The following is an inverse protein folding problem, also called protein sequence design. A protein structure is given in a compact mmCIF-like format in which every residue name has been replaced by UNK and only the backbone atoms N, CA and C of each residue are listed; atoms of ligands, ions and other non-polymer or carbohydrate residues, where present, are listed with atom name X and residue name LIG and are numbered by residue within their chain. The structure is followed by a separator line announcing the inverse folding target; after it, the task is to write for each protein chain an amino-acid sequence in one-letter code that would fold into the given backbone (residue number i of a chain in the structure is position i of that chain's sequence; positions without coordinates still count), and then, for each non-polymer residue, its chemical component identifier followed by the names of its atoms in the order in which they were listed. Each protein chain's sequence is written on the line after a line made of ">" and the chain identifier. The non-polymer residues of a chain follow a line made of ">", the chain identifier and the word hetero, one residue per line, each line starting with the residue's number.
data_IF_451146977138
#
_entry.id   IF_451146977138
#
_cell.length_a   1.000
_cell.length_b   1.000
_cell.length_c   1.000
_cell.angle_alpha   90.00
_cell.angle_beta   90.00
_cell.angle_gamma   90.00
#
_symmetry.space_group_name_H-M   'P 1'
#
loop_
_entity.id
_entity.type
_entity.pdbx_description
1 polymer ?
#
# COMPACT_ATOMS: atom_id res chain seq x y z
N UNK A 1 28.91 -21.31 -28.43
CA UNK A 1 27.96 -22.71 -28.46
C UNK A 1 27.61 -22.45 -26.96
N UNK A 2 28.80 -22.56 -25.64
CA UNK A 2 28.74 -22.93 -24.22
C UNK A 2 27.38 -21.95 -23.95
N UNK A 3 27.22 -20.75 -24.34
CA UNK A 3 26.22 -19.98 -23.91
C UNK A 3 24.83 -20.13 -24.40
N UNK A 4 24.65 -20.49 -25.59
CA UNK A 4 23.86 -20.52 -26.31
C UNK A 4 22.74 -22.04 -25.88
N UNK A 5 23.86 -23.20 -25.78
CA UNK A 5 23.50 -24.77 -24.80
C UNK A 5 23.07 -24.01 -23.41
N UNK A 6 23.49 -23.30 -22.83
CA UNK A 6 23.12 -22.94 -21.13
C UNK A 6 22.36 -22.23 -21.09
N UNK A 7 21.50 -21.04 -22.71
CA UNK A 7 20.65 -20.92 -22.47
C UNK A 7 19.27 -21.31 -22.69
N UNK A 8 19.17 -22.15 -23.82
CA UNK A 8 18.29 -23.48 -24.47
C UNK A 8 18.28 -24.52 -23.02
N UNK A 9 19.15 -25.06 -22.13
CA UNK A 9 18.46 -25.52 -21.23
C UNK A 9 18.04 -24.86 -19.84
N UNK A 10 18.26 -23.88 -19.60
CA UNK A 10 17.80 -23.04 -18.73
C UNK A 10 16.26 -22.75 -18.60
N UNK A 11 15.91 -22.24 -20.46
CA UNK A 11 14.88 -22.09 -20.92
C UNK A 11 14.19 -23.42 -21.01
N UNK A 12 14.30 -24.32 -20.95
CA UNK A 12 14.00 -25.99 -20.78
C UNK A 12 13.23 -26.29 -19.41
N UNK A 13 13.95 -25.92 -18.57
CA UNK A 13 14.07 -25.63 -16.92
C UNK A 13 13.12 -24.92 -16.37
N UNK A 14 13.06 -23.81 -16.75
CA UNK A 14 12.31 -22.61 -16.05
C UNK A 14 11.03 -21.80 -17.52
N UNK A 15 11.20 -21.93 -18.38
CA UNK A 15 10.56 -21.37 -19.43
C UNK A 15 8.89 -21.17 -19.00
N UNK A 16 8.94 -22.22 -18.60
CA UNK A 16 6.81 -21.99 -17.94
C UNK A 16 6.42 -21.46 -16.81
N UNK A 17 7.87 -20.70 -16.41
CA UNK A 17 7.48 -19.99 -14.79
C UNK A 17 8.50 -18.84 -14.66
N UNK A 18 9.43 -18.76 -15.49
CA UNK A 18 9.92 -17.30 -15.72
C UNK A 18 9.91 -16.76 -16.89
N UNK A 19 10.40 -15.45 -17.02
CA UNK A 19 10.68 -14.66 -18.25
C UNK A 19 11.63 -14.98 -18.82
N UNK A 20 11.18 -15.08 -20.54
CA UNK A 20 12.86 -15.54 -20.92
C UNK A 20 14.17 -14.14 -20.53
N UNK A 21 13.61 -13.21 -20.53
CA UNK A 21 14.49 -11.77 -20.40
C UNK A 21 14.99 -12.50 -18.88
N UNK A 22 14.56 -12.85 -18.14
CA UNK A 22 15.52 -13.30 -16.53
C UNK A 22 16.21 -14.08 -16.98
N UNK A 23 15.86 -15.19 -17.59
CA UNK A 23 16.87 -16.37 -18.04
C UNK A 23 18.36 -16.05 -19.07
N UNK A 24 17.65 -15.07 -19.69
CA UNK A 24 18.87 -14.28 -20.44
C UNK A 24 19.71 -13.45 -19.85
N UNK A 25 19.18 -12.82 -18.82
CA UNK A 25 19.86 -12.09 -17.88
C UNK A 25 20.90 -13.19 -17.29
N UNK A 26 20.65 -14.04 -16.49
CA UNK A 26 21.05 -15.20 -15.89
C UNK A 26 22.32 -15.78 -16.46
N UNK A 27 22.23 -16.18 -17.46
CA UNK A 27 23.17 -16.42 -18.81
C UNK A 27 24.22 -15.58 -19.23
N UNK A 28 23.86 -14.02 -19.47
CA UNK A 28 24.71 -12.68 -19.21
C UNK A 28 25.47 -12.84 -18.31
N UNK A 29 25.33 -12.88 -17.29
CA UNK A 29 25.74 -12.22 -16.09
C UNK A 29 26.31 -13.39 -15.51
N UNK A 30 26.74 -14.67 -15.90
CA UNK A 30 27.23 -15.90 -14.97
C UNK A 30 27.51 -16.61 -16.14
N UNK A 31 28.72 -17.32 -15.65
CA UNK A 31 29.93 -18.14 -16.53
C UNK A 31 29.69 -19.72 -16.72
N UNK A 32 29.08 -20.25 -16.27
CA UNK A 32 28.26 -21.37 -15.87
C UNK A 32 27.24 -21.73 -15.15
N UNK A 33 26.81 -22.89 -15.64
CA UNK A 33 24.84 -23.20 -15.40
C UNK A 33 24.68 -23.11 -13.86
N UNK A 34 25.92 -23.75 -13.01
CA UNK A 34 25.46 -23.59 -11.41
C UNK A 34 24.75 -22.34 -11.20
N UNK A 35 25.86 -21.35 -11.46
CA UNK A 35 25.89 -20.00 -11.04
C UNK A 35 24.30 -19.28 -11.53
N UNK A 36 24.39 -19.59 -13.25
CA UNK A 36 22.97 -19.21 -13.54
C UNK A 36 22.06 -19.72 -12.46
N UNK A 37 22.38 -21.15 -12.18
CA UNK A 37 20.68 -22.08 -11.47
C UNK A 37 20.59 -20.92 -10.34
N UNK A 38 21.66 -20.93 -9.48
CA UNK A 38 21.61 -20.31 -8.53
C UNK A 38 21.21 -18.84 -8.13
N UNK A 39 21.20 -18.50 -8.81
CA UNK A 39 21.07 -16.94 -9.72
C UNK A 39 19.62 -16.78 -9.94
N UNK A 40 19.40 -17.57 -10.59
CA UNK A 40 17.90 -17.65 -10.68
C UNK A 40 16.97 -18.61 -9.53
N UNK A 41 17.65 -19.31 -8.30
CA UNK A 41 17.26 -19.71 -7.47
C UNK A 41 16.66 -18.33 -5.73
N UNK A 42 17.61 -18.04 -6.11
CA UNK A 42 18.37 -16.78 -5.04
C UNK A 42 17.38 -15.57 -4.76
N UNK A 43 16.58 -15.53 -6.09
CA UNK A 43 15.43 -14.58 -5.87
C UNK A 43 14.50 -15.15 -5.27
N UNK A 44 13.89 -16.33 -5.37
CA UNK A 44 13.03 -17.32 -4.85
C UNK A 44 13.40 -17.53 -2.89
N UNK A 45 14.68 -17.42 -2.59
CA UNK A 45 14.82 -17.97 -1.40
C UNK A 45 14.75 -16.76 -0.46
N UNK A 46 14.02 -16.30 -0.14
CA UNK A 46 13.77 -15.55 0.87
C UNK A 46 12.46 -15.83 2.08
N UNK A 47 12.62 -16.79 2.55
CA UNK A 47 11.58 -17.78 3.15
C UNK A 47 11.93 -19.30 3.91
N UNK A 48 12.41 -19.01 4.80
CA UNK A 48 12.42 -20.34 5.82
C UNK A 48 12.56 -20.04 7.31
N UNK A 49 11.83 -19.19 8.33
CA UNK A 49 11.88 -19.54 9.85
C UNK A 49 10.65 -19.10 10.50
N UNK A 50 9.84 -20.47 10.47
CA UNK A 50 9.16 -20.75 11.27
C UNK A 50 9.39 -20.94 13.38
N UNK A 51 8.75 -20.73 14.22
CA UNK A 51 7.60 -21.04 14.53
C UNK A 51 6.82 -20.35 15.69
N UNK A 52 5.50 -20.96 15.46
CA UNK A 52 4.43 -21.03 16.28
C UNK A 52 3.19 -19.43 16.81
N UNK A 53 2.17 -20.61 16.58
CA UNK A 53 0.78 -20.04 17.00
C UNK A 53 0.94 -20.05 18.67
N UNK A 54 0.21 -19.13 19.05
CA UNK A 54 -0.12 -19.22 20.48
C UNK A 54 -1.37 -18.60 20.00
N UNK A 55 -2.75 -19.10 19.89
CA UNK A 55 -4.53 -18.27 19.99
C UNK A 55 -4.17 -18.22 21.60
N UNK A 56 -4.97 -16.75 21.24
CA UNK A 56 -6.05 -16.18 22.32
C UNK A 56 -6.92 -15.21 22.40
N UNK A 57 -8.19 -16.43 22.08
CA UNK A 57 -9.26 -15.40 22.72
C UNK A 57 -9.87 -14.73 21.31
N UNK A 58 -11.20 -15.33 21.39
CA UNK A 58 -12.65 -14.40 21.10
C UNK A 58 -13.19 -14.18 22.62
N UNK A 59 -13.65 -13.19 22.35
CA UNK A 59 -14.41 -12.84 23.86
C UNK A 59 -15.98 -12.75 23.12
N UNK A 60 -16.58 -13.65 23.55
CA UNK A 60 -18.47 -13.30 23.10
C UNK A 60 -18.99 -12.04 23.51
N UNK A 61 -19.59 -11.65 22.75
CA UNK A 61 -20.19 -10.09 22.83
C UNK A 61 -21.63 -10.54 23.60
N UNK A 62 -21.88 -9.75 24.96
CA UNK A 62 -23.02 -10.16 25.38
C UNK A 62 -23.86 -9.26 24.84
N UNK A 63 -25.21 -9.53 24.85
CA UNK A 63 -26.31 -9.05 24.89
C UNK A 63 -27.43 -8.14 25.45
N UNK A 64 -27.41 -7.16 25.17
CA UNK A 64 -28.53 -6.18 26.42
C UNK A 64 -29.52 -6.29 25.17
N UNK A 65 -31.13 -6.18 25.41
CA UNK A 65 -32.17 -6.23 24.67
C UNK A 65 -32.60 -6.06 23.44
N UNK A 66 -32.89 -6.84 22.71
CA UNK A 66 -33.68 -5.52 21.10
C UNK A 66 -34.85 -4.78 21.78
N UNK A 67 -35.03 -3.23 21.01
CA UNK A 67 -36.17 -3.18 20.46
C UNK A 67 -35.54 -1.28 19.93
N UNK A 68 -35.50 -1.16 18.90
CA UNK A 68 -35.52 0.14 18.42
C UNK A 68 -35.92 -0.23 17.03
N UNK A 69 -36.96 -0.69 16.14
CA UNK A 69 -37.11 -0.79 14.92
C UNK A 69 -36.51 0.61 14.15
N UNK A 70 -35.78 0.97 13.11
CA UNK A 70 -35.85 2.21 12.42
C UNK A 70 -36.71 3.05 12.03
N UNK A 71 -38.22 2.09 11.69
CA UNK A 71 -39.02 2.17 10.98
C UNK A 71 -40.23 2.90 11.70
N UNK A 72 -39.90 2.67 13.21
CA UNK A 72 -41.12 3.48 13.64
C UNK A 72 -40.62 5.20 13.97
N UNK A 73 -39.44 5.79 13.92
CA UNK A 73 -38.72 6.74 13.89
C UNK A 73 -39.27 7.40 12.24
N UNK A 74 -39.67 7.11 11.20
CA UNK A 74 -39.82 7.70 10.03
C UNK A 74 -41.55 7.62 10.19
N UNK A 75 -42.22 7.27 11.29
CA UNK A 75 -43.56 6.79 11.05
C UNK A 75 -44.15 8.66 12.02
N UNK A 76 -43.93 9.18 12.99
CA UNK A 76 -44.15 9.93 13.86
C UNK A 76 -43.84 11.18 13.19
N UNK A 77 -44.56 11.63 12.18
CA UNK A 77 -45.01 12.69 11.64
C UNK A 77 -45.24 13.64 12.94
N UNK A 78 -44.48 14.59 13.83
CA UNK A 78 -44.38 15.73 14.38
C UNK A 78 -43.62 15.57 15.67
N UNK A 79 -42.06 15.91 15.18
CA UNK A 79 -40.97 16.04 15.90
C UNK A 79 -40.24 17.36 15.59
N UNK A 80 -40.73 18.77 16.18
CA UNK A 80 -39.83 19.74 16.52
C UNK A 80 -38.33 19.50 16.57
N UNK A 81 -37.31 19.26 15.34
CA UNK A 81 -36.19 18.76 16.14
C UNK A 81 -35.43 20.31 16.83
N UNK A 82 -35.17 19.78 18.11
CA UNK A 82 -34.66 20.54 18.92
C UNK A 82 -33.01 21.31 18.16
N UNK A 83 -33.21 22.93 18.32
CA UNK A 83 -32.25 23.51 17.26
C UNK A 83 -31.19 23.13 18.39
N UNK A 84 -30.25 22.41 18.02
CA UNK A 84 -28.86 22.62 18.66
C UNK A 84 -28.26 23.60 18.59
N UNK A 85 -27.42 24.17 19.64
CA UNK A 85 -26.91 25.36 19.98
C UNK A 85 -25.92 25.51 18.43
N UNK A 86 -26.46 26.41 17.59
CA UNK A 86 -25.68 26.69 15.82
C UNK A 86 -24.40 27.41 16.36
N UNK A 87 -23.60 26.51 16.64
CA UNK A 87 -22.04 27.51 16.92
C UNK A 87 -22.10 28.88 15.32
N UNK A 88 -21.90 29.67 16.23
CA UNK A 88 -21.68 31.10 15.58
C UNK A 88 -21.37 30.77 14.33
N UNK A 89 -21.83 31.03 12.98
CA UNK A 89 -21.26 31.41 11.47
C UNK A 89 -20.10 32.06 11.43
N UNK A 90 -19.22 31.32 11.27
CA UNK A 90 -17.79 32.25 11.23
C UNK A 90 -17.40 31.65 9.65
N UNK A 91 -18.02 32.02 8.61
CA UNK A 91 -17.36 31.49 7.47
C UNK A 91 -16.10 31.60 7.13
N UNK A 92 -15.23 30.75 7.76
CA UNK A 92 -14.09 30.50 8.04
C UNK A 92 -14.10 29.19 6.54
N UNK A 93 -12.82 29.70 5.74
CA UNK A 93 -12.39 29.01 4.50
C UNK A 93 -12.77 27.32 5.24
N UNK A 94 -12.74 26.30 4.29
CA UNK A 94 -12.88 24.89 4.22
C UNK A 94 -11.17 25.40 5.07
N UNK A 95 -11.06 25.37 6.18
CA UNK A 95 -9.63 24.94 6.99
C UNK A 95 -9.48 23.26 6.18
N UNK A 96 -8.15 23.35 5.75
CA UNK A 96 -8.14 21.92 5.60
C UNK A 96 -7.57 21.45 7.66
N UNK A 97 -8.68 20.86 7.60
CA UNK A 97 -8.77 19.81 9.08
C UNK A 97 -8.07 18.60 8.76
N UNK A 98 -6.65 18.78 9.24
CA UNK A 98 -5.94 17.77 8.83
C UNK A 98 -5.85 17.19 10.04
N UNK A 99 -5.42 15.24 10.28
CA UNK A 99 -5.17 14.68 11.48
C UNK A 99 -4.66 15.39 12.63
N UNK A 100 -4.79 15.18 13.82
CA UNK A 100 -3.96 15.97 15.33
C UNK A 100 -2.18 16.00 14.90
N UNK A 101 -1.71 14.31 14.41
CA UNK A 101 -0.36 14.30 14.08
C UNK A 101 0.37 14.70 12.72
N UNK A 102 -0.99 15.34 11.99
CA UNK A 102 0.47 15.67 10.68
C UNK A 102 0.80 16.78 11.01
N UNK A 103 0.86 17.91 11.35
CA UNK A 103 1.45 19.01 12.03
C UNK A 103 3.23 18.49 12.24
N UNK A 104 3.18 17.56 13.07
CA UNK A 104 4.43 16.66 13.76
C UNK A 104 5.42 16.22 13.07
N UNK A 105 4.38 15.43 11.59
CA UNK A 105 4.50 14.50 11.09
C UNK A 105 5.85 15.54 9.94
N UNK A 106 4.92 16.58 9.74
CA UNK A 106 5.70 17.63 8.69
C UNK A 106 6.83 17.90 9.39
N UNK A 107 6.85 18.48 10.63
CA UNK A 107 8.10 18.93 11.31
C UNK A 107 8.83 17.64 11.37
N UNK A 108 8.43 16.60 12.07
CA UNK A 108 9.82 15.41 11.62
C UNK A 108 10.49 15.33 10.52
N UNK A 109 9.63 15.66 9.09
CA UNK A 109 10.51 15.92 7.70
C UNK A 109 11.03 16.97 7.35
N UNK A 110 10.59 18.38 7.88
CA UNK A 110 11.39 19.83 7.88
C UNK A 110 13.20 19.40 8.61
N UNK A 111 12.57 18.45 10.01
CA UNK A 111 14.29 18.65 10.55
C UNK A 111 14.85 17.67 9.63
N UNK A 112 14.42 17.14 8.70
CA UNK A 112 15.27 15.98 7.85
C UNK A 112 15.02 14.51 8.46
N UNK A 113 14.17 14.22 8.83
CA UNK A 113 13.94 13.00 9.54
C UNK A 113 13.82 11.99 8.41
N UNK A 114 14.12 10.77 8.56
CA UNK A 114 13.74 9.92 7.60
C UNK A 114 12.16 8.97 8.28
N UNK A 115 11.11 9.54 7.36
CA UNK A 115 9.78 9.40 7.98
C UNK A 115 9.07 8.82 6.85
N UNK A 116 8.16 7.54 7.38
CA UNK A 116 7.19 6.43 6.97
C UNK A 116 5.80 6.81 7.31
N UNK A 117 4.96 6.81 6.50
CA UNK A 117 3.57 7.19 7.14
C UNK A 117 2.47 5.90 6.72
N UNK A 118 2.18 5.35 7.19
CA UNK A 118 0.96 3.90 7.19
C UNK A 118 -0.54 4.87 6.85
N UNK A 119 -0.98 5.04 6.31
CA UNK A 119 -2.62 5.26 6.12
C UNK A 119 -3.32 4.32 6.16
N UNK A 120 -4.24 4.26 7.05
CA UNK A 120 -5.27 3.50 7.24
C UNK A 120 -6.76 4.07 6.97
N UNK A 121 -7.67 3.39 6.40
CA UNK A 121 -8.96 3.91 6.33
C UNK A 121 -9.79 2.95 5.04
N UNK A 122 -10.80 3.21 5.30
CA UNK A 122 -12.28 3.07 4.54
C UNK A 122 -11.84 3.36 3.06
N UNK A 123 -12.23 2.78 2.04
CA UNK A 123 -12.47 3.26 0.20
C UNK A 123 -12.80 4.42 0.52
N UNK A 124 -12.76 5.42 -0.07
CA UNK A 124 -12.98 6.85 -0.09
C UNK A 124 -12.99 7.63 0.84
N UNK A 125 -12.00 7.25 2.03
CA UNK A 125 -11.92 8.28 3.18
C UNK A 125 -10.92 9.49 2.75
N UNK A 126 -10.26 9.68 1.90
CA UNK A 126 -9.48 10.78 1.24
C UNK A 126 -7.92 10.29 1.68
N UNK A 127 -7.65 9.32 2.04
CA UNK A 127 -6.17 9.04 2.03
C UNK A 127 -5.26 9.68 1.19
N UNK A 128 -5.41 9.22 -0.50
CA UNK A 128 -4.73 9.87 -1.40
C UNK A 128 -4.45 10.76 -1.46
N UNK A 129 -5.73 11.83 -0.68
CA UNK A 129 -5.89 13.22 -0.82
C UNK A 129 -4.79 13.57 0.47
N UNK A 130 -5.32 12.98 1.62
CA UNK A 130 -4.43 13.56 3.06
C UNK A 130 -2.92 12.83 2.18
N UNK A 131 -2.36 11.69 1.34
CA UNK A 131 -0.73 11.88 1.30
C UNK A 131 -0.61 12.91 0.40
N UNK A 132 -1.13 13.02 -0.59
CA UNK A 132 -0.40 14.22 -1.64
C UNK A 132 -0.50 15.96 -0.64
N UNK A 133 -1.66 16.36 0.26
CA UNK A 133 -1.19 17.46 0.89
C UNK A 133 -0.18 17.32 1.75
N UNK A 134 0.18 16.00 2.19
CA UNK A 134 1.31 15.99 3.26
C UNK A 134 2.65 16.17 2.48
N UNK A 135 2.71 15.71 0.94
CA UNK A 135 4.11 15.99 0.03
C UNK A 135 3.81 17.31 -0.30
N UNK A 136 2.69 18.09 -0.89
CA UNK A 136 2.64 19.73 -1.11
C UNK A 136 3.28 20.50 -0.05
N UNK A 137 3.26 19.97 1.65
CA UNK A 137 3.41 20.72 2.24
C UNK A 137 4.83 20.46 2.92
N UNK A 138 5.37 19.94 2.38
CA UNK A 138 6.95 19.41 3.01
C UNK A 138 7.94 19.32 1.56
N UNK A 139 7.71 18.81 0.15
CA UNK A 139 8.24 19.44 -0.95
C UNK A 139 8.38 19.92 -1.62
N UNK A 140 6.85 20.57 -1.73
CA UNK A 140 6.42 21.75 -2.51
C UNK A 140 6.00 21.43 -3.65
N UNK A 141 5.25 20.41 -3.89
CA UNK A 141 4.63 19.63 -5.31
C UNK A 141 5.30 18.63 -5.93
N UNK A 142 6.68 17.95 -5.59
CA UNK A 142 7.65 17.58 -6.27
C UNK A 142 7.44 16.31 -6.46
N UNK A 143 6.71 15.29 -7.15
CA UNK A 143 7.06 14.08 -7.73
C UNK A 143 6.09 13.17 -6.75
N UNK A 144 4.78 13.12 -6.74
CA UNK A 144 3.89 11.92 -5.58
C UNK A 144 4.42 10.41 -6.10
N UNK A 145 4.91 10.34 -7.26
CA UNK A 145 5.16 9.02 -8.00
C UNK A 145 6.50 8.32 -7.11
N UNK A 146 7.54 8.75 -6.26
CA UNK A 146 8.58 8.67 -5.97
C UNK A 146 8.65 8.63 -4.16
N UNK A 147 6.99 8.98 -3.66
CA UNK A 147 6.55 9.75 -2.52
C UNK A 147 5.08 9.12 -1.89
N UNK A 148 4.85 8.84 -3.01
CA UNK A 148 3.02 8.25 -2.58
C UNK A 148 2.85 6.65 -3.28
N UNK A 149 2.72 5.69 -2.21
CA UNK A 149 3.06 4.00 -3.02
C UNK A 149 1.51 3.67 -2.65
N UNK A 150 0.54 3.44 -3.61
CA UNK A 150 -0.41 2.47 -3.29
C UNK A 150 -0.80 0.93 -3.85
N UNK A 151 -1.56 -0.09 -3.74
CA UNK A 151 -1.77 -1.26 -3.72
C UNK A 151 -2.40 -1.23 -5.14
N UNK A 152 -3.37 -0.31 -5.33
CA UNK A 152 -4.00 0.18 -6.49
C UNK A 152 -3.40 0.79 -7.68
N UNK A 153 -1.92 0.80 -7.29
CA UNK A 153 -1.17 1.44 -8.85
C UNK A 153 -1.17 0.16 -9.26
N UNK A 154 -0.72 -1.10 -8.97
CA UNK A 154 -0.76 -2.19 -9.62
C UNK A 154 -1.90 -2.81 -10.67
N UNK A 155 -2.68 -2.18 -10.32
CA UNK A 155 -4.10 -2.35 -11.24
C UNK A 155 -4.13 -0.64 -12.46
N UNK A 156 -3.20 -0.46 -12.47
CA UNK A 156 -3.70 1.32 -13.56
C UNK A 156 -2.76 0.85 -14.49
N UNK A 157 -3.01 0.10 -15.67
CA UNK A 157 -2.53 -0.21 -16.71
C UNK A 157 -2.68 0.63 -17.67
N UNK A 158 -1.68 1.74 -18.26
CA UNK A 158 -2.13 2.58 -19.20
C UNK A 158 -2.85 3.64 -19.10
N UNK A 159 -2.62 3.91 -17.95
CA UNK A 159 -3.57 4.94 -17.21
C UNK A 159 -5.07 4.21 -17.20
N UNK A 160 -5.71 3.12 -17.77
CA UNK A 160 -6.51 2.79 -17.43
C UNK A 160 -6.66 2.03 -16.12
N UNK A 161 -7.54 1.73 -15.33
CA UNK A 161 -7.64 1.48 -13.92
C UNK A 161 -8.64 -0.36 -14.61
N UNK A 162 -7.48 -1.49 -13.98
CA UNK A 162 -8.41 -2.36 -14.04
C UNK A 162 -8.01 -3.77 -13.39
N UNK A 163 -8.75 -3.50 -12.19
CA UNK A 163 -9.56 -4.30 -11.11
C UNK A 163 -9.06 -5.85 -11.09
N UNK A 164 -8.52 -6.73 -11.07
CA UNK A 164 -8.03 -8.12 -10.29
C UNK A 164 -8.23 -8.45 -9.52
N UNK A 165 -9.43 -9.26 -8.69
CA UNK A 165 -9.50 -9.67 -7.39
C UNK A 165 -8.60 -10.98 -7.01
N UNK A 166 -8.18 -11.08 -8.05
CA UNK A 166 -7.70 -13.09 -7.84
C UNK A 166 -5.65 -12.49 -8.05
N UNK A 167 -5.86 -11.22 -7.96
CA UNK A 167 -3.81 -10.54 -8.06
C UNK A 167 -3.97 -9.58 -6.87
N UNK A 168 -4.82 -9.50 -6.14
CA UNK A 168 -4.70 -8.84 -4.69
C UNK A 168 -3.35 -8.73 -4.04
N UNK A 169 -3.07 -10.28 -3.79
CA UNK A 169 -1.93 -10.38 -3.12
C UNK A 169 -0.51 -10.05 -3.62
N UNK A 170 -0.14 -10.22 -5.61
CA UNK A 170 0.63 -9.63 -5.84
C UNK A 170 0.44 -7.75 -6.59
N UNK A 171 -0.44 -7.12 -6.06
CA UNK A 171 -0.61 -5.81 -5.53
C UNK A 171 -0.10 -5.64 -4.77
N UNK A 172 -0.46 -6.08 -3.40
CA UNK A 172 0.51 -6.21 -2.14
C UNK A 172 1.57 -6.25 -2.32
N UNK A 173 2.54 -7.35 -3.13
CA UNK A 173 3.94 -7.99 -2.99
C UNK A 173 4.88 -6.38 -4.06
N UNK A 174 4.10 -6.13 -4.74
CA UNK A 174 4.72 -5.19 -5.94
C UNK A 174 4.40 -4.01 -5.00
N UNK A 175 3.56 -3.45 -4.38
CA UNK A 175 3.45 -2.30 -3.61
C UNK A 175 4.73 -2.27 -2.27
N UNK A 176 5.05 -3.43 -1.72
CA UNK A 176 5.64 -3.26 -0.76
C UNK A 176 7.41 -3.62 -1.34
N UNK A 177 7.84 -4.41 -2.57
CA UNK A 177 8.92 -4.01 -3.61
C UNK A 177 9.08 -2.71 -3.74
N UNK A 178 8.30 -1.67 -4.53
CA UNK A 178 8.41 -0.26 -4.18
C UNK A 178 8.90 0.50 -3.65
N UNK A 179 7.79 0.24 -2.12
CA UNK A 179 8.38 0.96 -0.86
C UNK A 179 9.21 0.42 -0.63
N UNK A 180 9.97 -0.56 -0.43
CA UNK A 180 11.25 -1.04 -0.28
C UNK A 180 12.86 -0.68 -0.73
N UNK A 181 12.54 -0.35 -2.40
CA UNK A 181 13.02 -0.19 -3.18
C UNK A 181 13.72 1.42 -2.77
N UNK A 182 12.47 2.11 -3.10
CA UNK A 182 12.85 3.80 -2.49
C UNK A 182 13.26 4.22 -0.94
N UNK A 183 12.77 3.16 0.13
CA UNK A 183 13.49 3.33 1.05
C UNK A 183 14.82 2.72 0.93
N UNK A 184 15.29 2.02 0.26
CA UNK A 184 16.40 1.69 0.61
C UNK A 184 17.49 2.53 -0.42
N UNK A 185 16.83 3.36 -1.68
CA UNK A 185 17.25 4.52 -2.43
C UNK A 185 17.55 5.88 -1.22
N UNK A 186 17.42 6.03 -0.28
CA UNK A 186 17.05 6.87 0.66
C UNK A 186 16.44 8.11 0.56
N UNK A 187 14.87 7.75 -0.22
CA UNK A 187 13.72 8.50 -0.48
C UNK A 187 12.84 8.46 0.77
N UNK A 188 12.55 10.34 1.03
CA UNK A 188 11.86 9.93 2.50
C UNK A 188 11.40 11.62 2.27
N UNK A 189 9.95 11.80 2.48
CA UNK A 189 8.95 11.03 3.32
C UNK A 189 8.48 9.58 2.13
N UNK A 190 7.71 8.54 2.82
CA UNK A 190 7.27 7.46 2.04
C UNK A 190 6.01 7.37 2.73
N UNK A 191 4.88 7.25 2.15
CA UNK A 191 3.31 7.37 2.31
C UNK A 191 2.88 5.80 1.88
N UNK A 192 2.24 5.27 2.90
CA UNK A 192 1.47 4.27 2.07
C UNK A 192 0.33 4.00 2.21
#
# INVERSE_FOLDING_TARGET
>A
MQTDEMLAQLTEMFGDYMDQTRIATAVLCNKDLESCIEFLLKDDAKEVAQPQSTSTGAIKKTVPPKSNDFASFLKGGNQQFGVLPQRPNSRGGRGDDYPPNFAEIVEMISKGLRVMVLMRGPPGSGKSHLARALIDKTLGNSDYRNHVFGADDYFLVNGVYRWQPDRLDDAHRFNQSNVRNKAIAGWSPIVV
#
